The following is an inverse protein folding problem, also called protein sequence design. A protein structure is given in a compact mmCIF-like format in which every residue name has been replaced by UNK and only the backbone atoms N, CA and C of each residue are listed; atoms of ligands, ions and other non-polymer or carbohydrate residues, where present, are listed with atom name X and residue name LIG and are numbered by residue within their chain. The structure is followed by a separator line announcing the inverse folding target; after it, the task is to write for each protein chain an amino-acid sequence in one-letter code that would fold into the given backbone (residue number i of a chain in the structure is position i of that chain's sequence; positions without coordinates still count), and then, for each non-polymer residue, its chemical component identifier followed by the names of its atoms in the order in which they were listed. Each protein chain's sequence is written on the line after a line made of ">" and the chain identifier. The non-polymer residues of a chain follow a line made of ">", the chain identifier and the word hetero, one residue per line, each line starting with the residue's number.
data_IF_557630056886
#
_entry.id   IF_557630056886
#
_cell.length_a   1.000
_cell.length_b   1.000
_cell.length_c   1.000
_cell.angle_alpha   90.00
_cell.angle_beta   90.00
_cell.angle_gamma   90.00
#
_symmetry.space_group_name_H-M   'P 1'
#
loop_
_entity.id
_entity.type
_entity.pdbx_description
1 polymer ?
#
# COMPACT_ATOMS: atom_id res chain seq x y z
N UNK A 1 -4.69 2.12 3.78
CA UNK A 1 -5.17 1.76 2.09
C UNK A 1 -6.26 1.57 1.95
N UNK A 2 -6.63 2.02 0.61
CA UNK A 2 -8.31 2.46 0.47
C UNK A 2 -8.34 0.82 -0.41
N UNK A 3 -7.67 -0.44 -0.08
CA UNK A 3 -7.80 -1.57 -0.74
C UNK A 3 -8.19 -1.45 -2.09
N UNK A 4 -9.17 -2.99 -2.90
CA UNK A 4 -9.06 -2.94 -4.01
C UNK A 4 -10.21 -3.05 -4.48
N UNK A 5 -10.32 -1.89 -5.62
CA UNK A 5 -11.69 -1.33 -6.55
C UNK A 5 -11.57 -0.78 -7.49
N UNK A 6 -12.97 -0.68 -8.23
CA UNK A 6 -12.53 0.40 -9.62
C UNK A 6 -12.18 1.61 -8.74
N UNK A 7 -11.41 2.68 -9.53
CA UNK A 7 -11.04 3.77 -9.21
C UNK A 7 -11.97 5.20 -9.17
N UNK A 8 -13.19 5.19 -9.64
CA UNK A 8 -14.15 5.45 -8.99
C UNK A 8 -14.59 5.29 -7.63
N UNK A 9 -14.92 3.97 -7.24
CA UNK A 9 -15.19 3.85 -5.49
C UNK A 9 -14.11 3.92 -4.74
N UNK A 10 -12.81 3.61 -5.29
CA UNK A 10 -12.07 4.55 -4.42
C UNK A 10 -11.50 5.90 -4.13
N UNK A 11 -11.99 6.61 -5.12
CA UNK A 11 -11.97 7.68 -5.44
C UNK A 11 -13.37 8.23 -4.27
N UNK A 12 -14.15 8.14 -4.37
CA UNK A 12 -15.50 8.09 -3.38
C UNK A 12 -15.14 7.86 -2.05
N UNK A 13 -14.25 6.89 -1.52
CA UNK A 13 -14.15 6.13 -0.38
C UNK A 13 -12.73 7.47 0.32
N UNK A 14 -11.81 7.65 -0.91
CA UNK A 14 -10.62 8.81 -0.42
C UNK A 14 -11.36 10.28 -0.15
N UNK A 15 -12.38 10.59 -0.86
CA UNK A 15 -13.64 12.00 -0.36
C UNK A 15 -13.87 11.75 0.88
N UNK A 16 -14.51 10.63 0.93
CA UNK A 16 -14.96 10.24 2.54
C UNK A 16 -14.79 10.67 3.48
N UNK A 17 -12.80 9.78 3.48
CA UNK A 17 -11.99 10.44 4.30
C UNK A 17 -11.15 11.50 4.32
N UNK A 18 -11.47 12.40 3.73
CA UNK A 18 -10.52 13.77 3.62
C UNK A 18 -9.10 13.21 2.76
N UNK A 19 -8.71 12.48 1.97
CA UNK A 19 -7.79 12.25 1.30
C UNK A 19 -7.76 13.08 0.37
N UNK A 20 -6.01 14.25 0.08
CA UNK A 20 -6.12 14.77 -1.02
C UNK A 20 -5.49 13.94 -1.96
N UNK A 21 -4.73 13.08 -2.11
CA UNK A 21 -3.93 12.44 -3.41
C UNK A 21 -4.49 10.46 -3.07
N UNK A 22 -5.18 10.43 -4.32
CA UNK A 22 -5.50 8.86 -3.85
C UNK A 22 -3.97 7.65 -5.37
N UNK A 23 -3.50 7.04 -4.64
CA UNK A 23 -2.22 6.29 -5.56
C UNK A 23 -2.90 5.02 -6.22
N UNK A 24 -3.22 4.82 -6.93
CA UNK A 24 -3.80 3.31 -7.25
C UNK A 24 -2.87 2.65 -8.38
N UNK A 25 -2.83 1.54 -8.25
CA UNK A 25 -2.28 0.24 -8.82
C UNK A 25 -2.90 -0.67 -9.77
N UNK A 26 -3.42 0.06 -11.06
CA UNK A 26 -3.66 -0.82 -12.44
C UNK A 26 -2.93 -1.95 -12.14
N UNK A 27 -3.61 -3.29 -11.79
CA UNK A 27 -3.13 -4.57 -12.22
C UNK A 27 -4.05 -5.60 -13.17
N UNK A 28 -2.81 -5.88 -14.17
CA UNK A 28 -3.62 -6.93 -15.04
C UNK A 28 -2.65 -8.46 -15.29
N UNK A 29 -3.53 -9.05 -14.92
CA UNK A 29 -2.51 -11.01 -14.74
C UNK A 29 -3.40 -11.01 -15.58
N UNK A 30 -2.75 -11.94 -16.52
CA UNK A 30 -2.76 -13.18 -17.62
C UNK A 30 -2.14 -14.19 -17.44
N UNK A 31 -2.88 -15.57 -17.66
CA UNK A 31 -2.11 -16.68 -17.78
C UNK A 31 -1.91 -17.20 -18.96
N UNK A 32 -0.96 -17.39 -19.61
CA UNK A 32 -0.49 -17.96 -20.73
C UNK A 32 -0.63 -19.39 -20.73
N UNK A 33 -2.10 -19.63 -21.94
CA UNK A 33 -2.58 -20.80 -21.34
C UNK A 33 -1.58 -22.74 -21.90
N UNK A 34 -0.88 -22.07 -22.71
CA UNK A 34 0.04 -22.77 -23.54
C UNK A 34 1.29 -23.42 -22.87
N UNK A 35 1.90 -22.22 -21.68
CA UNK A 35 3.01 -22.24 -21.02
C UNK A 35 3.10 -22.42 -19.63
N UNK A 36 1.90 -21.76 -18.98
CA UNK A 36 1.24 -22.19 -17.42
C UNK A 36 2.08 -20.26 -17.13
N UNK A 37 3.06 -20.13 -17.68
CA UNK A 37 3.25 -18.61 -17.32
C UNK A 37 2.51 -17.60 -17.30
N UNK A 38 2.69 -16.78 -15.73
CA UNK A 38 1.44 -15.82 -15.33
C UNK A 38 2.53 -14.05 -15.91
N UNK A 39 1.61 -13.62 -16.54
CA UNK A 39 1.89 -12.25 -17.21
C UNK A 39 1.52 -11.44 -16.21
N UNK A 40 1.96 -10.63 -15.41
CA UNK A 40 1.42 -9.09 -14.70
C UNK A 40 2.13 -7.95 -15.65
N UNK A 41 1.07 -7.05 -15.63
CA UNK A 41 1.69 -6.22 -15.69
C UNK A 41 0.43 -4.59 -14.90
N UNK A 42 1.30 -4.36 -14.44
CA UNK A 42 1.23 -3.23 -13.19
C UNK A 42 1.27 -1.40 -13.44
N UNK A 43 0.76 -0.82 -13.63
CA UNK A 43 0.69 0.57 -14.12
C UNK A 43 0.72 1.53 -12.39
N UNK A 44 0.86 2.29 -12.41
CA UNK A 44 0.50 3.45 -11.24
C UNK A 44 0.09 4.53 -11.68
N UNK A 45 -1.17 5.01 -11.35
CA UNK A 45 -1.26 5.93 -11.35
C UNK A 45 -2.09 7.29 -9.91
N UNK A 46 -1.89 8.09 -10.20
CA UNK A 46 -1.98 9.65 -9.16
C UNK A 46 -3.18 10.14 -9.37
N UNK A 47 -4.17 10.43 -8.64
CA UNK A 47 -5.49 10.94 -8.79
C UNK A 47 -5.46 12.42 -7.13
N UNK A 48 -5.84 13.33 -7.98
CA UNK A 48 -6.22 14.67 -6.94
C UNK A 48 -7.68 14.12 -6.50
N UNK A 49 -7.90 13.79 -5.59
CA UNK A 49 -9.41 13.42 -4.94
C UNK A 49 -10.38 14.45 -5.10
N UNK A 50 -9.93 15.35 -4.84
CA UNK A 50 -11.05 16.74 -4.41
C UNK A 50 -11.50 17.22 -6.32
N UNK A 51 -10.56 16.84 -7.64
CA UNK A 51 -10.75 17.21 -8.63
C UNK A 51 -11.14 15.37 -9.11
N UNK A 52 -10.73 14.84 -8.73
CA UNK A 52 -11.21 13.58 -9.73
C UNK A 52 -10.52 13.03 -10.58
N UNK A 53 -9.11 14.03 -11.17
CA UNK A 53 -8.59 14.04 -12.43
C UNK A 53 -6.98 12.97 -11.82
N UNK A 54 -7.04 12.17 -12.77
CA UNK A 54 -5.70 11.59 -13.13
C UNK A 54 -4.75 12.66 -13.25
N UNK A 55 -3.86 13.08 -12.36
CA UNK A 55 -2.90 14.09 -12.36
C UNK A 55 -1.28 13.40 -12.76
N UNK A 56 -1.15 12.45 -12.24
CA UNK A 56 -0.05 11.73 -13.18
C UNK A 56 -0.37 10.03 -12.96
N UNK A 57 0.42 9.42 -14.37
CA UNK A 57 0.28 8.37 -13.94
C UNK A 57 2.07 7.72 -14.72
N UNK A 58 2.05 6.64 -14.05
CA UNK A 58 3.68 6.15 -14.69
C UNK A 58 3.90 4.80 -15.54
N UNK A 59 4.44 4.41 -16.10
CA UNK A 59 4.98 3.45 -17.12
C UNK A 59 4.44 2.51 -16.75
N UNK A 60 3.79 1.48 -17.48
CA UNK A 60 3.48 0.02 -17.18
C UNK A 60 4.51 -0.65 -17.42
N UNK A 61 4.41 -1.65 -16.30
CA UNK A 61 5.96 -2.48 -16.08
C UNK A 61 5.04 -3.70 -15.78
N UNK A 62 5.71 -4.87 -16.84
CA UNK A 62 5.34 -5.78 -16.84
C UNK A 62 6.74 -6.72 -15.74
N UNK A 63 6.25 -7.33 -15.52
CA UNK A 63 6.68 -8.71 -14.24
C UNK A 63 8.38 -9.05 -15.28
N UNK A 64 7.58 -9.67 -16.31
CA UNK A 64 9.02 -10.62 -17.22
C UNK A 64 10.30 -9.56 -17.52
N UNK A 65 9.61 -8.17 -18.14
CA UNK A 65 11.05 -7.53 -18.40
C UNK A 65 11.64 -6.70 -16.96
N UNK A 66 10.36 -6.97 -16.12
CA UNK A 66 11.05 -6.41 -14.80
C UNK A 66 12.24 -7.52 -14.22
N UNK A 67 12.10 -8.77 -14.11
CA UNK A 67 13.20 -9.83 -14.41
C UNK A 67 13.94 -9.88 -14.68
N UNK A 68 13.90 -9.67 -16.37
CA UNK A 68 15.01 -9.60 -17.03
C UNK A 68 16.15 -8.76 -16.41
N UNK A 69 15.47 -7.43 -16.70
CA UNK A 69 16.40 -6.45 -15.87
C UNK A 69 16.92 -6.76 -14.90
N UNK A 70 16.12 -7.10 -13.65
CA UNK A 70 16.63 -7.19 -12.35
C UNK A 70 18.31 -8.57 -12.54
N UNK A 71 18.30 -9.14 -13.58
CA UNK A 71 18.91 -10.32 -13.97
C UNK A 71 20.38 -9.72 -14.23
N UNK A 72 19.92 -8.60 -14.80
CA UNK A 72 21.38 -7.42 -15.51
C UNK A 72 21.91 -6.50 -14.43
N UNK A 73 21.43 -6.41 -13.69
CA UNK A 73 21.18 -5.44 -12.79
C UNK A 73 22.82 -5.14 -12.24
N UNK A 74 23.31 -4.41 -11.78
CA UNK A 74 24.63 -4.07 -11.20
C UNK A 74 24.40 -3.22 -9.59
N UNK A 75 23.69 -2.45 -9.74
CA UNK A 75 23.28 -1.65 -8.23
C UNK A 75 21.28 -1.59 -8.32
N UNK A 76 21.14 -1.60 -7.31
CA UNK A 76 19.83 -1.21 -6.46
C UNK A 76 18.75 -0.41 -6.65
N UNK A 77 20.11 0.48 -7.26
CA UNK A 77 19.40 1.98 -7.78
C UNK A 77 18.56 2.29 -9.03
N UNK A 78 19.54 0.88 -9.59
CA UNK A 78 19.22 1.11 -11.06
C UNK A 78 17.41 -0.01 -11.56
N UNK A 79 16.92 -0.45 -10.35
CA UNK A 79 15.98 -1.61 -10.35
C UNK A 79 14.81 -1.01 -10.70
N UNK A 80 14.12 -1.43 -12.00
CA UNK A 80 12.94 -0.65 -12.89
C UNK A 80 12.06 -0.35 -12.23
N UNK A 81 11.54 -0.90 -10.90
CA UNK A 81 10.32 -0.65 -10.66
C UNK A 81 10.76 0.68 -9.50
N UNK A 82 12.27 0.55 -8.93
CA UNK A 82 12.48 2.12 -7.99
C UNK A 82 12.44 3.23 -8.66
N UNK A 83 13.30 2.98 -9.99
CA UNK A 83 13.38 4.08 -10.75
C UNK A 83 12.08 4.71 -11.54
N UNK A 84 11.17 3.85 -11.96
CA UNK A 84 9.69 4.54 -12.10
C UNK A 84 9.11 5.16 -11.34
N UNK A 85 8.88 4.12 -9.89
CA UNK A 85 8.42 5.25 -8.83
C UNK A 85 9.10 6.35 -8.21
N UNK A 86 10.33 6.67 -8.62
CA UNK A 86 11.12 7.55 -8.03
C UNK A 86 10.55 9.04 -9.34
N UNK A 87 10.70 8.16 -10.31
CA UNK A 87 10.01 9.22 -12.00
C UNK A 87 8.73 9.63 -11.61
N UNK A 88 7.81 8.77 -10.91
CA UNK A 88 6.72 9.15 -10.78
C UNK A 88 6.21 10.43 -9.35
N UNK A 89 6.52 10.39 -8.66
CA UNK A 89 7.33 11.06 -7.59
C UNK A 89 7.77 12.09 -7.12
N UNK A 90 8.83 11.97 -7.83
CA UNK A 90 9.73 13.72 -7.62
C UNK A 90 9.27 14.91 -7.98
N UNK A 91 8.23 14.74 -8.42
CA UNK A 91 7.58 16.46 -8.79
C UNK A 91 6.58 17.16 -7.52
N UNK A 92 5.98 15.82 -6.80
CA UNK A 92 5.46 15.79 -5.43
C UNK A 92 6.18 16.57 -4.33
N UNK A 93 7.57 16.00 -4.20
CA UNK A 93 8.51 16.58 -3.50
C UNK A 93 9.08 17.65 -3.71
N UNK A 94 9.40 18.50 -2.74
CA UNK A 94 10.06 19.64 -2.54
C UNK A 94 11.32 19.80 -3.34
N UNK A 95 11.92 18.90 -3.01
CA UNK A 95 13.71 18.54 -3.02
C UNK A 95 13.71 18.14 -4.22
N UNK A 96 13.26 17.57 -4.94
CA UNK A 96 12.97 17.16 -6.11
C UNK A 96 13.04 17.46 -7.59
N UNK A 97 11.67 18.32 -6.89
CA UNK A 97 11.72 19.11 -8.16
C UNK A 97 12.80 20.05 -9.45
N UNK A 98 13.47 19.98 -10.53
CA UNK A 98 13.63 20.88 -11.10
C UNK A 98 13.22 21.89 -11.07
N UNK A 99 13.19 23.51 -11.35
CA UNK A 99 13.35 24.77 -11.05
C UNK A 99 12.66 25.03 -12.53
N UNK A 100 11.03 24.81 -12.30
CA UNK A 100 10.12 25.36 -13.49
C UNK A 100 9.13 24.63 -13.68
N UNK A 101 9.07 23.78 -13.02
CA UNK A 101 8.23 22.25 -13.42
C UNK A 101 7.16 22.55 -12.13
N UNK A 102 5.82 23.07 -12.45
CA UNK A 102 4.18 22.27 -12.30
C UNK A 102 3.95 22.63 -10.52
N UNK A 103 4.40 24.04 -10.13
CA UNK A 103 3.99 24.51 -8.77
C UNK A 103 2.48 24.01 -8.07
N UNK A 104 1.22 23.35 -9.34
CA UNK A 104 0.25 23.50 -8.66
C UNK A 104 0.28 21.51 -8.35
N UNK A 105 0.78 20.89 -8.20
CA UNK A 105 1.67 19.11 -7.99
C UNK A 105 2.38 19.55 -6.54
N UNK A 106 3.29 20.60 -6.35
CA UNK A 106 3.95 20.79 -5.07
C UNK A 106 2.78 20.55 -3.66
N UNK A 107 3.04 18.87 -3.23
CA UNK A 107 2.16 18.57 -2.12
C UNK A 107 2.71 19.11 -0.80
N UNK A 108 2.52 19.72 0.06
CA UNK A 108 3.44 19.89 1.33
C UNK A 108 3.42 18.77 1.89
N UNK A 109 3.79 17.77 2.49
CA UNK A 109 3.94 16.93 4.11
C UNK A 109 3.16 18.26 4.68
N UNK A 110 1.38 17.99 5.28
CA UNK A 110 1.14 18.60 6.35
C UNK A 110 0.99 17.66 7.30
N UNK A 111 0.48 18.28 8.50
CA UNK A 111 0.78 17.27 9.84
C UNK A 111 -1.02 16.71 9.54
N UNK A 112 -1.24 15.75 9.97
CA UNK A 112 -2.48 14.66 9.60
C UNK A 112 -3.26 15.50 9.92
N UNK A 113 -4.44 15.51 9.32
CA UNK A 113 -5.61 16.30 9.53
C UNK A 113 -5.92 16.32 11.09
N UNK A 114 -6.13 17.02 11.98
CA UNK A 114 -6.56 17.33 13.28
C UNK A 114 -7.80 16.47 14.29
N UNK A 115 -8.75 16.14 12.84
CA UNK A 115 -9.52 15.32 13.18
C UNK A 115 -9.13 13.78 12.86
N UNK A 116 -8.25 13.60 12.73
CA UNK A 116 -8.02 11.87 13.19
C UNK A 116 -7.73 11.63 14.66
N UNK A 117 -8.88 11.97 15.68
CA UNK A 117 -8.33 11.52 17.00
C UNK A 117 -8.39 10.36 17.15
N UNK A 118 -7.50 9.55 18.52
CA UNK A 118 -8.00 8.28 18.83
C UNK A 118 -8.84 7.59 19.06
N UNK A 119 -10.36 8.81 19.31
CA UNK A 119 -11.63 7.91 18.97
C UNK A 119 -12.17 7.71 17.94
N UNK A 120 -11.52 8.64 16.62
CA UNK A 120 -12.56 7.95 15.56
C UNK A 120 -11.72 6.73 15.27
N UNK A 121 -9.87 6.69 15.74
CA UNK A 121 -9.37 5.04 14.99
C UNK A 121 -10.31 3.98 15.79
N UNK A 122 -10.58 4.11 16.96
CA UNK A 122 -11.51 2.60 17.78
C UNK A 122 -12.59 2.41 17.04
N UNK A 123 -13.42 3.16 15.85
CA UNK A 123 -14.68 2.71 15.43
C UNK A 123 -14.05 2.24 13.99
N UNK A 124 -13.13 2.43 13.84
CA UNK A 124 -12.40 2.15 12.62
C UNK A 124 -11.92 0.60 12.90
N UNK A 125 -11.25 0.51 13.55
CA UNK A 125 -10.00 -0.72 14.43
C UNK A 125 -11.38 -1.87 14.24
N UNK A 126 -12.58 -1.41 15.11
CA UNK A 126 -13.85 -2.22 15.71
C UNK A 126 -14.38 -3.01 13.78
N UNK A 127 -14.70 -1.98 13.06
CA UNK A 127 -14.62 -2.28 11.40
C UNK A 127 -13.89 -2.67 10.87
N UNK A 128 -12.84 -2.45 11.03
CA UNK A 128 -11.42 -3.64 9.94
C UNK A 128 -11.88 -5.04 11.07
N UNK A 129 -12.01 -5.17 12.17
CA UNK A 129 -12.05 -6.48 13.16
C UNK A 129 -13.16 -7.19 12.51
N UNK A 130 -13.96 -7.06 12.29
CA UNK A 130 -15.56 -7.31 11.91
C UNK A 130 -15.68 -8.03 10.09
N UNK A 131 -14.30 -7.60 9.56
CA UNK A 131 -14.01 -7.46 8.05
C UNK A 131 -12.76 -8.79 8.00
N UNK A 132 -11.94 -8.88 8.96
CA UNK A 132 -10.68 -9.23 8.91
C UNK A 132 -10.68 -11.18 8.39
N UNK A 133 -11.87 -11.57 7.97
CA UNK A 133 -11.88 -12.68 7.58
C UNK A 133 -11.55 -13.10 6.24
N UNK A 134 -11.94 -11.91 5.63
CA UNK A 134 -11.43 -11.47 3.94
C UNK A 134 -10.34 -10.86 3.29
N UNK A 135 -9.86 -10.01 4.21
CA UNK A 135 -8.73 -8.99 4.10
C UNK A 135 -7.45 -8.93 5.18
N UNK A 136 -6.70 -10.02 5.75
CA UNK A 136 -6.72 -10.25 6.98
C UNK A 136 -4.85 -8.86 6.80
N UNK A 137 -4.37 -9.27 6.04
CA UNK A 137 -3.20 -8.96 5.70
C UNK A 137 -2.91 -7.29 5.31
N UNK A 138 -4.42 -6.52 4.84
CA UNK A 138 -4.85 -5.44 4.74
C UNK A 138 -5.11 -4.73 5.94
N UNK A 139 -5.99 -5.48 6.60
CA UNK A 139 -6.25 -5.14 7.76
C UNK A 139 -5.23 -5.07 9.15
N UNK A 140 -4.23 -5.84 9.01
CA UNK A 140 -3.30 -5.75 9.71
C UNK A 140 -2.21 -4.60 9.53
N UNK A 141 -2.05 -4.22 8.53
CA UNK A 141 -1.37 -3.33 7.89
C UNK A 141 -1.50 -1.99 8.26
N UNK A 142 -2.86 -1.77 8.00
CA UNK A 142 -3.57 -0.54 8.89
C UNK A 142 -3.66 -0.43 10.40
N UNK A 143 -3.54 -1.70 10.84
CA UNK A 143 -3.82 -1.32 12.54
C UNK A 143 -2.61 -1.22 12.91
N UNK A 144 -1.49 -1.75 12.46
CA UNK A 144 0.10 -1.41 12.69
C UNK A 144 0.37 -0.17 12.59
N UNK A 145 -0.14 0.71 11.21
CA UNK A 145 -0.11 2.31 11.08
C UNK A 145 -0.46 2.96 11.94
N UNK A 146 -1.82 2.53 12.69
CA UNK A 146 -2.37 3.15 13.46
C UNK A 146 -1.63 3.51 14.97
N UNK A 147 -0.89 2.21 15.50
CA UNK A 147 0.08 2.11 16.41
C UNK A 147 1.35 2.93 16.17
N UNK A 148 1.84 2.34 15.04
CA UNK A 148 3.10 4.00 14.85
C UNK A 148 2.61 4.75 15.24
N UNK A 149 1.43 5.53 14.22
CA UNK A 149 1.11 6.47 14.67
C UNK A 149 0.38 7.33 16.18
N UNK A 150 0.62 6.86 17.07
CA UNK A 150 0.42 6.56 18.66
C UNK A 150 -1.32 6.78 18.53
N UNK A 151 -2.25 6.54 17.79
CA UNK A 151 -3.79 6.40 17.59
C UNK A 151 -4.06 4.88 18.04
N UNK A 152 -3.23 4.32 18.52
CA UNK A 152 -3.58 2.97 19.54
C UNK A 152 -2.71 2.91 20.12
N UNK A 153 -3.34 2.37 21.55
CA UNK A 153 -2.58 1.57 22.23
C UNK A 153 -1.85 0.22 22.36
N UNK A 154 -1.12 -0.30 22.86
CA UNK A 154 -0.16 -1.48 22.97
C UNK A 154 -1.37 -2.56 23.24
N UNK A 155 -2.08 -2.16 23.99
CA UNK A 155 -3.29 -3.63 24.16
C UNK A 155 -3.93 -3.84 23.48
N UNK A 156 -4.36 -2.77 22.93
CA UNK A 156 -5.72 -2.79 21.71
C UNK A 156 -4.93 -3.38 20.53
N UNK A 157 -3.70 -2.54 20.50
CA UNK A 157 -2.70 -3.33 19.05
C UNK A 157 -2.31 -4.60 19.01
N UNK A 158 -2.26 -5.11 20.16
CA UNK A 158 -1.79 -6.64 20.34
C UNK A 158 -3.17 -7.65 19.97
N UNK A 159 -4.13 -7.15 21.05
CA UNK A 159 -5.29 -7.64 20.88
C UNK A 159 -5.79 -8.16 20.06
N UNK A 160 -5.96 -6.53 18.74
CA UNK A 160 -6.07 -6.83 17.41
C UNK A 160 -5.36 -7.85 16.64
N UNK A 161 -4.33 -7.81 16.66
CA UNK A 161 -3.61 -9.24 16.15
C UNK A 161 -3.93 -10.31 16.21
N UNK A 162 -3.92 -10.68 17.38
CA UNK A 162 -4.35 -12.17 17.93
C UNK A 162 -6.02 -12.22 17.74
N UNK A 163 -6.73 -11.28 17.73
CA UNK A 163 -8.06 -11.36 16.96
C UNK A 163 -8.36 -12.01 14.97
N UNK A 164 -7.02 -11.20 14.81
CA UNK A 164 -6.96 -11.26 13.15
C UNK A 164 -6.64 -12.90 12.70
N UNK A 165 -5.21 -13.37 13.51
CA UNK A 165 -4.60 -14.22 13.15
C UNK A 165 -4.38 -15.27 14.44
N UNK A 166 -5.32 -15.45 15.25
CA UNK A 166 -5.22 -16.32 16.74
C UNK A 166 -4.24 -15.89 17.62
N UNK A 167 -4.29 -16.09 18.52
CA UNK A 167 -3.87 -15.65 20.03
C UNK A 167 -2.09 -15.91 20.01
N UNK A 168 -1.84 -16.89 19.50
CA UNK A 168 0.05 -17.60 18.89
C UNK A 168 0.68 -16.59 17.77
N UNK A 169 -0.53 -16.87 16.38
CA UNK A 169 0.31 -15.69 15.68
C UNK A 169 0.37 -14.78 15.39
N UNK A 170 -0.92 -13.70 16.46
CA UNK A 170 -0.56 -12.52 16.35
C UNK A 170 -0.08 -11.85 17.31
N UNK A 171 0.43 -12.67 18.82
CA UNK A 171 1.27 -12.36 19.37
C UNK A 171 2.90 -12.15 18.53
N UNK A 172 3.09 -13.63 18.00
CA UNK A 172 4.74 -13.18 16.94
C UNK A 172 4.43 -12.11 16.53
N UNK A 173 3.59 -11.94 15.77
CA UNK A 173 3.53 -10.66 15.00
C UNK A 173 3.85 -9.46 15.59
N UNK A 174 2.93 -9.18 16.36
CA UNK A 174 3.06 -8.10 16.94
C UNK A 174 4.59 -7.75 17.98
N UNK A 175 4.90 -8.97 18.78
CA UNK A 175 6.06 -8.52 19.46
C UNK A 175 7.34 -9.48 19.35
N UNK A 176 7.53 -10.48 18.55
CA UNK A 176 8.85 -11.29 17.92
C UNK A 176 9.12 -10.86 17.44
N UNK A 177 10.49 -11.34 16.83
CA UNK A 177 12.05 -11.38 16.33
C UNK A 177 11.08 -11.02 14.71
N UNK A 178 12.27 -10.90 14.10
CA UNK A 178 11.90 -10.77 12.63
C UNK A 178 11.36 -12.10 11.73
N UNK A 179 12.04 -13.18 12.61
CA UNK A 179 12.13 -14.80 12.19
C UNK A 179 10.52 -15.04 12.59
N UNK A 180 10.04 -14.54 13.91
CA UNK A 180 8.86 -15.34 13.96
C UNK A 180 7.71 -14.69 13.60
N UNK A 181 8.17 -13.16 13.29
CA UNK A 181 7.04 -12.51 12.75
C UNK A 181 6.58 -13.16 11.26
N UNK A 182 7.76 -13.29 10.45
CA UNK A 182 8.02 -13.83 8.90
C UNK A 182 7.07 -15.38 8.81
N UNK A 183 7.22 -15.92 9.96
CA UNK A 183 6.98 -17.35 10.26
C UNK A 183 5.02 -16.94 10.48
N UNK A 184 4.83 -15.91 10.95
CA UNK A 184 3.66 -15.65 11.18
C UNK A 184 2.48 -15.11 10.06
N UNK A 185 3.00 -14.16 9.17
CA UNK A 185 2.68 -14.14 7.79
C UNK A 185 3.00 -14.80 6.58
N UNK A 186 3.57 -16.51 6.75
CA UNK A 186 3.65 -16.89 5.87
C UNK A 186 2.72 -18.13 5.09
N UNK A 187 2.15 -17.89 5.66
CA UNK A 187 0.54 -18.99 5.81
C UNK A 187 -0.39 -17.87 4.68
N UNK A 188 -0.03 -16.18 4.73
CA UNK A 188 -1.30 -15.32 4.26
C UNK A 188 -0.28 -15.12 3.30
N UNK A 189 0.76 -15.26 2.77
CA UNK A 189 1.31 -14.60 1.51
C UNK A 189 1.34 -15.62 0.04
N UNK A 190 1.00 -15.06 -0.88
CA UNK A 190 0.70 -15.41 -2.44
C UNK A 190 1.61 -17.21 -2.21
N UNK A 191 0.87 -18.07 -2.28
CA UNK A 191 2.13 -19.07 -2.68
C UNK A 191 2.61 -19.16 -3.78
N UNK A 192 3.74 -19.53 -3.74
CA UNK A 192 4.79 -19.52 -5.24
C UNK A 192 4.03 -20.53 -6.17
N UNK A 193 3.44 -20.22 -7.42
CA UNK A 193 3.32 -20.67 -8.15
C UNK A 193 4.25 -22.56 -8.71
N UNK A 194 3.89 -23.48 -8.36
CA UNK A 194 4.78 -24.82 -8.43
C UNK A 194 4.55 -24.81 -10.31
#
# INVERSE_FOLDING_TARGET
>A
MLGEGTSKALLDTAAEQGIDLLVVFEVKVEQNRKTGFVINETRVAVFQVATRKEIRKGKELRNTEVQLKRADLKDDADDPVKVEIDKLFAPFFADAAPEGDQPDLRVKMSEIPQGMAPEHVKGRVESLLASASDKQLPTLAEIKFYHHRGLLDDETFAASFQKVLGEADGAKLAKGTEEERLAAVAGLLPKDPN
#
